data_IF_677529282330
#
_entry.id   IF_677529282330
#
_cell.length_a   1.000
_cell.length_b   1.000
_cell.length_c   1.000
_cell.angle_alpha   90.00
_cell.angle_beta   90.00
_cell.angle_gamma   90.00
#
_symmetry.space_group_name_H-M   'P 1'
#
loop_
_entity.id
_entity.type
_entity.pdbx_description
1 polymer ?
#
# COMPACT_ATOMS: atom_id res chain seq x y z
N UNK A 1 3.67 23.35 14.18
CA UNK A 1 4.35 22.14 14.33
C UNK A 1 3.61 21.52 15.30
N UNK A 2 3.00 19.84 14.94
CA UNK A 2 3.03 19.07 13.84
C UNK A 2 1.47 18.32 14.01
N UNK A 3 1.21 17.93 12.69
CA UNK A 3 0.30 16.81 12.53
C UNK A 3 -0.96 16.52 11.11
N UNK A 4 -0.87 15.75 10.10
CA UNK A 4 -0.21 14.35 10.09
C UNK A 4 0.16 14.19 8.51
N UNK A 5 1.23 13.79 8.03
CA UNK A 5 1.81 13.03 7.23
C UNK A 5 0.99 11.92 7.02
N UNK A 6 -0.29 12.12 6.12
CA UNK A 6 -1.09 11.15 5.79
C UNK A 6 -0.39 9.83 5.45
N UNK A 7 0.14 8.98 6.01
CA UNK A 7 1.63 7.86 5.49
C UNK A 7 0.56 7.09 4.44
N UNK A 8 0.58 7.44 3.35
CA UNK A 8 0.15 6.59 1.92
C UNK A 8 1.42 5.33 1.63
N UNK A 9 1.22 4.27 2.03
CA UNK A 9 1.53 3.25 1.65
C UNK A 9 1.24 2.19 0.57
N UNK A 10 1.82 1.67 -0.24
CA UNK A 10 1.51 0.81 -1.42
C UNK A 10 1.71 -0.75 -1.09
N UNK A 11 0.91 -1.24 -1.53
CA UNK A 11 1.53 -3.03 -1.07
C UNK A 11 1.19 -3.78 -2.79
N UNK A 12 1.64 -5.02 -2.78
CA UNK A 12 1.60 -5.99 -3.90
C UNK A 12 0.86 -6.96 -3.54
N UNK A 13 -0.49 -7.63 -4.13
CA UNK A 13 -0.54 -8.59 -4.20
C UNK A 13 -0.28 -9.69 -5.97
N UNK A 14 -0.36 -11.04 -5.87
CA UNK A 14 -0.45 -11.68 -7.12
C UNK A 14 -1.86 -12.77 -6.46
N UNK A 15 -2.81 -13.20 -7.39
CA UNK A 15 -3.87 -13.77 -7.51
C UNK A 15 -3.02 -15.05 -8.68
N UNK A 16 -3.22 -16.53 -7.74
CA UNK A 16 -2.31 -17.60 -8.24
C UNK A 16 -3.58 -18.60 -8.04
N UNK A 17 -3.78 -19.19 -8.79
CA UNK A 17 -5.10 -20.73 -8.64
C UNK A 17 -6.54 -19.77 -8.16
N UNK A 18 -7.20 -18.69 -8.34
CA UNK A 18 -7.84 -18.17 -7.07
C UNK A 18 -7.84 -17.72 -5.84
N UNK A 19 -6.31 -17.89 -5.82
CA UNK A 19 -5.70 -17.12 -3.82
C UNK A 19 -5.01 -16.12 -4.31
N UNK A 20 -5.65 -15.19 -2.87
CA UNK A 20 -4.91 -14.26 -3.48
C UNK A 20 -4.07 -13.78 -2.28
N UNK A 21 -2.55 -13.52 -3.11
CA UNK A 21 -1.15 -13.60 -1.75
C UNK A 21 -0.69 -11.99 -2.01
N UNK A 22 -0.12 -11.37 -0.76
CA UNK A 22 0.61 -10.19 -0.72
C UNK A 22 2.03 -10.61 -0.57
N UNK A 23 3.08 -9.72 -1.41
CA UNK A 23 4.39 -9.96 -1.25
C UNK A 23 4.50 -9.44 0.09
N UNK A 24 6.05 -10.09 0.45
CA UNK A 24 6.91 -9.75 1.15
C UNK A 24 8.27 -10.01 0.96
N UNK A 25 8.91 -8.52 0.53
CA UNK A 25 10.36 -8.58 0.41
C UNK A 25 11.23 -8.78 1.09
N UNK A 26 12.31 -9.43 1.01
CA UNK A 26 13.67 -9.67 1.91
C UNK A 26 14.51 -9.11 1.59
N UNK A 27 14.89 -7.80 2.20
CA UNK A 27 15.85 -6.28 1.45
C UNK A 27 17.10 -6.98 1.55
N UNK A 28 17.36 -8.10 2.92
CA UNK A 28 18.74 -8.65 2.77
C UNK A 28 19.39 -9.89 2.02
N UNK A 29 18.30 -10.57 1.79
CA UNK A 29 18.97 -11.59 0.46
C UNK A 29 17.89 -11.27 -0.89
N UNK A 30 17.00 -9.80 -1.05
CA UNK A 30 16.27 -9.56 -2.38
C UNK A 30 15.31 -10.63 -2.42
N UNK A 31 14.82 -11.73 -2.00
CA UNK A 31 13.59 -12.38 -2.43
C UNK A 31 11.88 -12.01 -2.23
N UNK A 32 11.26 -11.86 -2.93
CA UNK A 32 10.16 -12.41 -2.34
C UNK A 32 9.21 -13.49 -1.90
N UNK A 33 8.66 -13.62 -1.05
CA UNK A 33 8.14 -14.28 -0.29
C UNK A 33 6.77 -13.98 -0.53
N UNK A 34 5.45 -15.11 -0.59
CA UNK A 34 3.82 -14.65 -0.57
C UNK A 34 3.34 -15.35 0.37
N UNK A 35 2.24 -14.37 1.07
CA UNK A 35 1.64 -14.86 2.10
C UNK A 35 0.39 -14.33 1.85
N UNK A 36 -0.90 -15.46 2.36
CA UNK A 36 -2.20 -15.23 2.18
C UNK A 36 -2.68 -14.05 3.85
N UNK A 37 -1.70 -13.99 4.16
CA UNK A 37 -1.78 -12.79 5.55
C UNK A 37 -1.51 -11.22 4.95
N UNK A 38 -2.82 -10.49 4.74
CA UNK A 38 -2.43 -8.92 4.36
C UNK A 38 -1.65 -8.00 5.24
N UNK A 39 -1.31 -8.90 6.25
CA UNK A 39 -0.46 -7.65 7.45
C UNK A 39 1.30 -8.22 7.36
N UNK A 40 1.61 -9.06 6.53
CA UNK A 40 2.89 -9.67 6.20
C UNK A 40 3.03 -8.86 4.96
N UNK A 41 2.45 -8.08 4.47
CA UNK A 41 2.67 -7.48 2.96
C UNK A 41 4.12 -6.14 3.32
N UNK A 42 4.83 -6.15 2.38
CA UNK A 42 6.01 -5.12 2.01
C UNK A 42 5.54 -3.51 1.45
N UNK A 43 5.35 -2.65 2.60
CA UNK A 43 4.61 -1.17 2.65
C UNK A 43 5.95 -0.29 1.52
N UNK A 44 5.47 -0.46 0.12
CA UNK A 44 5.97 1.25 -0.68
C UNK A 44 5.47 2.21 0.20
N UNK A 45 6.47 3.02 0.25
CA UNK A 45 6.17 4.90 0.30
C UNK A 45 6.04 5.05 -1.05
N UNK A 46 6.53 4.71 -1.92
CA UNK A 46 7.18 5.69 -3.21
C UNK A 46 6.09 4.56 -4.39
N UNK A 47 5.32 5.55 -5.48
CA UNK A 47 4.37 4.78 -6.06
C UNK A 47 5.02 4.20 -7.39
N UNK A 48 5.76 5.41 -7.83
CA UNK A 48 6.65 4.51 -8.63
C UNK A 48 7.84 3.63 -8.98
N UNK A 49 8.37 3.51 -7.59
CA UNK A 49 8.94 2.16 -6.85
C UNK A 49 8.20 1.03 -7.06
N UNK A 50 6.75 0.94 -6.24
CA UNK A 50 5.64 0.18 -6.05
C UNK A 50 5.52 -0.60 -7.69
N UNK A 51 5.08 0.64 -9.03
CA UNK A 51 5.03 0.03 -10.09
C UNK A 51 6.03 -0.51 -10.48
N UNK A 52 7.04 -0.17 -10.79
CA UNK A 52 8.29 -0.60 -11.40
C UNK A 52 8.49 -2.22 -10.98
N UNK A 53 8.53 -2.41 -9.66
CA UNK A 53 8.72 -3.97 -8.92
C UNK A 53 7.24 -4.73 -9.28
N UNK A 54 6.17 -4.04 -9.44
CA UNK A 54 5.16 -4.73 -10.12
C UNK A 54 5.34 -5.27 -11.45
N UNK A 55 5.91 -4.56 -12.33
CA UNK A 55 6.26 -4.34 -13.87
C UNK A 55 7.47 -5.91 -13.83
N UNK A 56 8.57 -5.83 -13.06
CA UNK A 56 9.09 -7.03 -13.47
C UNK A 56 8.68 -7.84 -13.09
N UNK A 57 8.03 -8.17 -11.56
CA UNK A 57 7.38 -8.90 -11.07
C UNK A 57 6.10 -9.95 -12.79
N UNK A 58 5.53 -8.56 -13.10
CA UNK A 58 4.58 -9.33 -14.10
C UNK A 58 5.40 -9.75 -15.56
N UNK A 59 6.28 -9.16 -15.86
CA UNK A 59 7.39 -9.81 -16.62
C UNK A 59 8.02 -11.18 -16.41
N UNK A 60 8.77 -11.63 -15.17
CA UNK A 60 9.19 -12.49 -14.82
C UNK A 60 8.54 -13.60 -15.07
N UNK A 61 6.87 -13.69 -14.34
CA UNK A 61 5.68 -14.45 -14.72
C UNK A 61 5.97 -14.77 -15.59
N UNK A 62 5.66 -13.64 -16.92
CA UNK A 62 5.36 -14.09 -18.78
C UNK A 62 6.23 -14.58 -19.06
N UNK A 63 7.69 -14.26 -18.37
CA UNK A 63 8.64 -15.03 -18.92
C UNK A 63 8.53 -16.83 -18.85
N UNK A 64 8.74 -16.58 -17.25
CA UNK A 64 8.28 -18.10 -16.94
C UNK A 64 7.04 -18.90 -17.10
N UNK A 65 5.77 -18.49 -17.69
CA UNK A 65 4.74 -18.85 -17.94
C UNK A 65 3.91 -19.32 -16.53
N UNK A 66 4.35 -18.27 -15.80
CA UNK A 66 2.92 -18.06 -14.77
C UNK A 66 1.74 -18.09 -14.60
N UNK A 67 1.00 -18.79 -14.34
CA UNK A 67 -0.45 -17.95 -14.54
C UNK A 67 -0.38 -17.51 -13.35
N UNK A 68 -0.19 -16.33 -13.36
CA UNK A 68 -0.53 -15.28 -12.32
C UNK A 68 -0.99 -13.92 -12.35
N UNK A 69 -2.07 -13.18 -12.12
CA UNK A 69 -2.18 -11.69 -12.12
C UNK A 69 -1.72 -11.16 -10.60
N UNK A 70 -0.88 -9.82 -11.06
CA UNK A 70 -0.63 -9.29 -9.96
C UNK A 70 -1.39 -7.98 -9.89
N UNK A 71 -1.97 -7.00 -8.69
CA UNK A 71 -2.80 -5.92 -8.25
C UNK A 71 -1.56 -5.33 -7.43
N UNK A 72 -1.73 -4.15 -7.75
CA UNK A 72 -1.08 -3.21 -6.39
C UNK A 72 -2.48 -2.42 -5.70
N UNK A 73 -2.25 -1.98 -4.42
CA UNK A 73 -3.31 -1.30 -4.03
C UNK A 73 -2.45 -0.27 -3.38
N UNK A 74 -3.35 1.10 -3.01
CA UNK A 74 -3.08 2.29 -2.60
C UNK A 74 -3.40 2.13 -1.18
N UNK A 75 -2.83 1.93 0.41
CA UNK A 75 -3.00 2.16 1.37
C UNK A 75 -3.46 3.53 1.97
N UNK A 76 -4.14 4.04 2.76
CA UNK A 76 -4.13 5.89 3.27
C UNK A 76 -4.32 5.46 4.87
N UNK A 77 -3.53 6.15 5.36
CA UNK A 77 -3.49 5.83 6.98
C UNK A 77 -4.56 7.28 7.40
N UNK A 78 -5.93 6.22 7.51
CA UNK A 78 -7.13 7.72 8.38
C UNK A 78 -6.08 8.43 9.64
N UNK A 79 -6.34 9.54 9.36
CA UNK A 79 -5.84 10.00 10.35
C UNK A 79 -7.02 10.67 11.64
N UNK A 80 -7.19 10.27 12.86
CA UNK A 80 -7.89 10.55 13.58
C UNK A 80 -7.56 11.65 14.75
N UNK A 81 -8.19 12.75 15.02
CA UNK A 81 -7.73 13.94 16.28
C UNK A 81 -8.43 12.71 17.58
N UNK A 82 -8.03 13.08 18.46
CA UNK A 82 -8.10 12.59 20.15
C UNK A 82 -8.31 13.59 20.62
N UNK A 83 -10.03 13.33 21.00
CA UNK A 83 -10.32 14.67 21.81
C UNK A 83 -9.94 14.69 23.40
N UNK A 84 -10.25 16.21 23.76
CA UNK A 84 -9.65 15.56 25.36
C UNK A 84 -9.98 15.08 26.29
N UNK A 85 -11.13 14.07 26.16
CA UNK A 85 -11.36 13.05 26.98
C UNK A 85 -10.75 11.72 26.44
N UNK A 86 -9.97 11.19 25.64
CA UNK A 86 -9.01 10.58 25.02
C UNK A 86 -9.47 9.76 24.18
N UNK A 87 -11.23 10.26 23.30
CA UNK A 87 -12.02 9.85 22.28
C UNK A 87 -11.21 9.82 21.06
N UNK A 88 -11.58 9.23 20.32
CA UNK A 88 -10.83 8.95 18.47
C UNK A 88 -12.11 9.74 17.80
N UNK A 89 -11.83 11.17 17.03
CA UNK A 89 -12.62 12.02 16.21
C UNK A 89 -11.96 11.75 15.00
N UNK A 90 -12.26 11.58 13.59
CA UNK A 90 -12.56 11.95 12.49
C UNK A 90 -12.32 13.28 12.41
N UNK A 91 -11.00 13.26 11.67
CA UNK A 91 -10.81 14.78 11.07
C UNK A 91 -11.58 15.16 9.77
N UNK A 92 -12.29 15.86 10.02
CA UNK A 92 -13.43 16.10 8.99
C UNK A 92 -12.21 17.17 7.92
N UNK A 93 -12.22 16.89 6.53
CA UNK A 93 -11.51 18.36 5.96
C UNK A 93 -12.09 19.52 5.59
N UNK A 94 -11.67 20.27 6.33
CA UNK A 94 -12.26 21.91 6.14
C UNK A 94 -11.85 22.24 4.46
N UNK A 95 -12.37 21.92 3.36
CA UNK A 95 -12.45 22.32 2.61
C UNK A 95 -12.12 23.62 2.58
N UNK A 96 -11.31 24.48 2.21
CA UNK A 96 -11.13 26.09 2.27
C UNK A 96 -11.98 26.57 0.85
N UNK A 97 -13.14 27.45 1.52
CA UNK A 97 -13.86 28.43 0.83
C UNK A 97 -12.66 29.20 -0.10
N UNK A 98 -13.16 29.31 -0.63
CA UNK A 98 -12.67 30.27 -1.85
C UNK A 98 -13.34 31.57 -1.62
N UNK A 99 -12.25 31.87 -0.51
CA UNK A 99 -13.21 33.63 -0.46
C UNK A 99 -12.46 34.46 -1.48
N UNK A 100 -13.12 34.65 -1.95
CA UNK A 100 -13.13 35.85 -3.07
C UNK A 100 -12.58 37.07 -2.75
N UNK A 101 -11.61 37.71 -2.96
CA UNK A 101 -11.24 39.00 -2.55
C UNK A 101 -10.04 39.98 -3.89
#
# INVERSE_FOLDING_TARGET
MALNAQKTTFIISRIKNGVEEVAQYNDYNGTIYWYSNPDSATDFEDLELAKGMLQVQDMMAKLTKQDVTFKLYQLDAETYEINTDGERVLVEEETPTEETA
#
